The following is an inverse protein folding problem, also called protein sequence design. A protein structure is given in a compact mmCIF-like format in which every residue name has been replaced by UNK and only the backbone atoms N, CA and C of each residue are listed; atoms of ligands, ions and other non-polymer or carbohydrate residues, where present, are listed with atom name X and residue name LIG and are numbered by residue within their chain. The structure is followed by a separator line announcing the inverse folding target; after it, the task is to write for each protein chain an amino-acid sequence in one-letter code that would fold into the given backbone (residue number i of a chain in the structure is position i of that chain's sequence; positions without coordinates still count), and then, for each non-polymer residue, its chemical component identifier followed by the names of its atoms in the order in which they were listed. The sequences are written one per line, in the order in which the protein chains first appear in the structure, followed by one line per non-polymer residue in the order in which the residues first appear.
data_IF_602479808841
#
_entry.id   IF_602479808841
#
_cell.length_a   1.000
_cell.length_b   1.000
_cell.length_c   1.000
_cell.angle_alpha   90.00
_cell.angle_beta   90.00
_cell.angle_gamma   90.00
#
_symmetry.space_group_name_H-M   'P 1'
#
loop_
_entity.id
_entity.type
_entity.pdbx_description
1 polymer ?
#
# COMPACT_ATOMS: atom_id res chain seq x y z
N UNK A 1 0.05 22.60 5.59
CA UNK A 1 -0.04 21.26 5.69
C UNK A 1 1.32 20.58 5.31
N UNK A 2 2.09 19.39 6.49
CA UNK A 2 3.33 19.10 6.12
C UNK A 2 3.29 18.39 4.65
N UNK A 3 4.73 18.16 4.39
CA UNK A 3 5.01 17.62 3.07
C UNK A 3 4.77 15.86 3.22
N UNK A 4 5.07 15.15 4.05
CA UNK A 4 4.34 14.04 4.27
C UNK A 4 3.00 13.41 3.81
N UNK A 5 2.11 14.45 4.09
CA UNK A 5 0.77 14.68 3.80
C UNK A 5 0.21 14.83 2.98
N UNK A 6 0.94 15.37 1.95
CA UNK A 6 1.14 15.76 0.03
C UNK A 6 1.60 14.75 -0.15
N UNK A 7 2.14 13.89 0.18
CA UNK A 7 2.92 12.84 -0.12
C UNK A 7 1.98 11.63 0.03
N UNK A 8 1.60 11.35 0.69
CA UNK A 8 0.53 10.56 1.15
C UNK A 8 -0.65 10.25 -0.06
N UNK A 9 -1.54 11.81 0.11
CA UNK A 9 -2.22 12.41 -1.14
C UNK A 9 -2.20 11.78 -2.93
N UNK A 10 -0.83 12.63 -3.14
CA UNK A 10 -0.26 12.18 -4.14
C UNK A 10 -0.15 10.08 -4.65
N UNK A 11 0.43 9.99 -4.06
CA UNK A 11 0.47 7.89 -3.87
C UNK A 11 -0.65 7.61 -4.19
N UNK A 12 -2.14 7.83 -3.32
CA UNK A 12 -3.17 7.42 -3.36
C UNK A 12 -3.78 7.81 -4.72
N UNK A 13 -3.93 9.18 -4.81
CA UNK A 13 -4.52 9.68 -6.24
C UNK A 13 -3.53 8.54 -7.41
N UNK A 14 -2.21 8.63 -7.46
CA UNK A 14 -1.85 7.57 -8.11
C UNK A 14 -2.02 5.97 -8.45
N UNK A 15 -2.65 5.70 -7.09
CA UNK A 15 -3.11 4.36 -7.10
C UNK A 15 -4.47 4.18 -7.77
N UNK A 16 -5.26 5.13 -7.20
CA UNK A 16 -6.98 5.51 -7.89
C UNK A 16 -6.51 5.63 -9.54
N UNK A 17 -5.21 6.02 -10.08
CA UNK A 17 -5.31 6.20 -11.70
C UNK A 17 -5.04 5.58 -12.23
N UNK A 18 -4.25 4.01 -11.80
CA UNK A 18 -3.36 2.94 -12.10
C UNK A 18 -4.76 2.17 -12.33
N UNK A 19 -5.60 1.86 -11.23
CA UNK A 19 -6.48 0.93 -10.84
C UNK A 19 -7.75 1.33 -11.87
N UNK A 20 -7.92 2.03 -12.40
CA UNK A 20 -8.82 2.32 -13.29
C UNK A 20 -8.42 2.65 -14.73
N UNK A 21 -7.28 2.45 -14.86
CA UNK A 21 -6.77 2.91 -16.79
C UNK A 21 -7.11 2.24 -17.38
N UNK A 22 -8.08 0.79 -17.60
CA UNK A 22 -8.80 0.01 -18.56
C UNK A 22 -9.87 1.08 -19.07
N UNK A 23 -10.32 1.90 -18.50
CA UNK A 23 -11.97 2.62 -18.61
C UNK A 23 -11.55 4.05 -18.75
N UNK A 24 -12.04 3.72 -20.74
CA UNK A 24 -11.82 5.26 -20.99
C UNK A 24 -13.12 5.69 -21.12
N UNK A 25 -13.88 7.10 -21.58
CA UNK A 25 -12.97 8.07 -20.63
C UNK A 25 -12.82 7.46 -19.19
N UNK A 26 -11.97 8.51 -18.35
CA UNK A 26 -12.06 8.68 -17.18
C UNK A 26 -12.87 9.45 -16.03
N UNK A 27 -13.81 9.32 -15.69
CA UNK A 27 -14.25 10.41 -15.01
C UNK A 27 -13.76 10.85 -14.26
N UNK A 28 -13.37 12.31 -13.83
CA UNK A 28 -12.32 12.81 -13.13
C UNK A 28 -12.82 12.77 -11.37
N UNK A 29 -14.29 12.96 -11.37
CA UNK A 29 -15.11 12.71 -10.06
C UNK A 29 -14.82 11.40 -9.15
N UNK A 30 -14.85 10.31 -9.95
CA UNK A 30 -14.83 8.83 -9.49
C UNK A 30 -13.15 8.82 -9.21
N UNK A 31 -12.68 9.58 -10.07
CA UNK A 31 -10.66 9.14 -9.66
C UNK A 31 -10.75 10.04 -8.68
N UNK A 32 -10.79 11.30 -8.31
CA UNK A 32 -10.88 11.96 -6.86
C UNK A 32 -11.61 11.20 -5.38
N UNK A 33 -12.82 11.10 -6.06
CA UNK A 33 -13.88 9.88 -4.85
C UNK A 33 -12.29 9.04 -4.43
N UNK A 34 -12.30 8.19 -5.28
CA UNK A 34 -11.35 6.53 -4.70
C UNK A 34 -9.75 7.36 -4.48
N UNK A 35 -9.34 7.78 -4.88
CA UNK A 35 -8.05 8.05 -3.95
C UNK A 35 -8.42 9.01 -2.99
N UNK A 36 -9.54 9.76 -2.14
CA UNK A 36 -9.66 9.92 -0.79
C UNK A 36 -10.22 8.79 0.38
N UNK A 37 -10.72 7.84 -0.80
CA UNK A 37 -10.96 6.80 -0.03
C UNK A 37 -9.50 5.81 -0.01
N UNK A 38 -8.78 5.62 -0.79
CA UNK A 38 -7.72 5.32 -0.20
C UNK A 38 -6.83 6.06 0.99
N UNK A 39 -6.90 7.00 1.06
CA UNK A 39 -5.99 8.12 1.67
C UNK A 39 -6.79 8.00 3.21
N UNK A 40 -7.75 7.76 3.02
CA UNK A 40 -8.67 7.27 4.37
C UNK A 40 -8.43 6.27 5.33
N UNK A 41 -8.23 5.35 4.14
CA UNK A 41 -7.53 4.25 4.35
C UNK A 41 -6.22 4.18 4.98
N UNK A 42 -5.47 4.35 4.37
CA UNK A 42 -3.95 4.46 4.37
C UNK A 42 -3.70 4.92 6.11
N UNK A 43 -4.47 6.46 6.33
CA UNK A 43 -4.46 7.07 7.56
C UNK A 43 -4.37 6.59 8.33
N UNK A 44 -5.63 5.31 8.36
CA UNK A 44 -6.25 4.34 9.43
C UNK A 44 -4.87 3.61 9.73
N UNK A 45 -3.91 3.48 9.10
CA UNK A 45 -2.56 2.90 9.29
C UNK A 45 -1.81 3.39 10.14
N UNK A 46 -1.62 4.30 10.16
CA UNK A 46 -0.88 5.52 10.96
C UNK A 46 -0.76 5.13 12.37
N UNK A 47 0.12 4.59 13.07
CA UNK A 47 0.33 4.19 14.51
C UNK A 47 1.51 4.26 15.36
N UNK A 48 2.16 5.68 15.87
CA UNK A 48 2.97 5.56 16.20
C UNK A 48 3.66 4.89 17.15
N UNK A 49 2.96 3.81 18.16
CA UNK A 49 3.60 3.44 19.09
C UNK A 49 4.01 2.02 18.73
N UNK A 50 3.96 1.43 17.06
CA UNK A 50 4.55 0.47 16.28
C UNK A 50 5.59 1.42 14.89
N UNK A 51 5.81 2.96 15.39
CA UNK A 51 6.70 3.08 14.12
C UNK A 51 6.03 3.55 12.39
N UNK A 52 4.64 3.35 13.05
CA UNK A 52 4.04 2.98 11.66
C UNK A 52 4.12 4.50 11.14
N UNK A 53 4.30 5.28 10.54
CA UNK A 53 4.07 6.65 10.25
C UNK A 53 3.67 6.84 8.46
N UNK A 54 3.72 8.50 8.64
CA UNK A 54 3.57 8.58 7.30
C UNK A 54 4.55 8.12 6.21
N UNK A 55 5.80 8.67 6.69
CA UNK A 55 6.30 8.16 5.20
C UNK A 55 6.64 6.62 4.62
N UNK A 56 6.41 5.65 5.99
CA UNK A 56 6.09 4.16 6.06
C UNK A 56 5.02 3.96 5.00
N UNK A 57 3.72 4.26 5.12
CA UNK A 57 2.52 4.13 4.86
C UNK A 57 2.56 4.65 3.29
N UNK A 58 3.38 5.70 3.10
CA UNK A 58 3.73 6.22 1.41
C UNK A 58 3.94 5.36 0.59
N UNK A 59 5.15 4.61 1.14
CA UNK A 59 5.94 3.96 0.54
C UNK A 59 5.50 2.56 0.35
N UNK A 60 4.52 2.34 1.11
CA UNK A 60 3.79 0.69 0.94
C UNK A 60 2.46 0.80 0.06
N UNK A 61 1.59 2.01 -0.29
CA UNK A 61 0.86 2.86 -1.46
C UNK A 61 1.87 2.60 -2.77
N UNK A 62 2.87 3.06 -2.36
CA UNK A 62 3.74 3.30 -3.82
C UNK A 62 4.01 1.34 -4.41
N UNK A 63 4.65 0.97 -3.33
CA UNK A 63 4.78 -0.75 -3.77
C UNK A 63 3.41 -1.01 -4.10
N UNK A 64 2.14 -1.18 -3.32
CA UNK A 64 1.41 -1.75 -4.23
C UNK A 64 1.03 -1.22 -5.11
N UNK A 65 1.05 0.30 -5.63
CA UNK A 65 0.82 0.34 -7.07
C UNK A 65 1.86 0.14 -8.31
N UNK A 66 3.08 -0.33 -7.84
CA UNK A 66 3.66 -0.56 -8.81
C UNK A 66 3.63 -1.97 -8.87
N UNK A 67 3.51 -3.12 -7.63
CA UNK A 67 3.21 -4.02 -7.96
C UNK A 67 2.06 -5.23 -8.40
N UNK A 68 1.29 -4.61 -7.25
CA UNK A 68 -0.21 -5.31 -6.70
C UNK A 68 -1.72 -4.63 -7.93
N UNK A 69 -0.99 -3.39 -8.08
CA UNK A 69 -2.37 -2.61 -8.64
C UNK A 69 -2.73 -3.24 -10.12
N UNK A 70 -3.72 -3.84 -10.24
CA UNK A 70 -3.99 -4.70 -11.70
C UNK A 70 -5.70 -4.50 -12.08
N UNK A 71 -5.71 -3.23 -12.82
CA UNK A 71 -6.66 -2.70 -13.32
C UNK A 71 -7.33 -3.49 -14.52
N UNK A 72 -8.81 -3.76 -13.97
CA UNK A 72 -9.67 -2.84 -13.46
C UNK A 72 -9.54 -3.57 -11.71
N UNK A 73 -9.59 -3.15 -10.93
CA UNK A 73 -9.81 -3.17 -9.57
C UNK A 73 -11.08 -3.01 -9.20
N UNK A 74 -12.01 -2.43 -10.09
CA UNK A 74 -13.32 -1.59 -9.81
C UNK A 74 -13.53 -0.21 -9.08
N UNK A 75 -14.55 -0.45 -8.10
CA UNK A 75 -14.68 0.96 -6.88
C UNK A 75 -14.40 0.01 -5.58
N UNK A 76 -13.95 -1.63 -5.39
CA UNK A 76 -13.75 -2.25 -4.76
C UNK A 76 -12.62 -1.60 -3.77
N UNK A 77 -12.79 -1.14 -2.39
CA UNK A 77 -11.49 -0.61 -1.81
C UNK A 77 -10.55 -1.92 -0.45
N UNK A 78 -11.84 -3.04 -0.83
CA UNK A 78 -11.47 -4.10 -0.18
C UNK A 78 -9.90 -4.63 0.22
N UNK A 79 -9.51 -4.89 -1.47
CA UNK A 79 -8.54 -5.70 -1.48
C UNK A 79 -6.68 -4.02 -0.93
N UNK A 80 -7.33 -3.37 -1.58
CA UNK A 80 -6.34 -2.28 -1.24
C UNK A 80 -6.16 -2.50 0.59
N UNK A 81 -7.30 -2.24 1.44
CA UNK A 81 -7.41 -2.33 3.06
C UNK A 81 -6.70 -3.88 3.33
N UNK A 82 -6.45 -4.85 2.22
CA UNK A 82 -6.51 -6.14 3.37
C UNK A 82 -4.65 -6.42 2.81
N UNK A 83 -4.81 -5.66 1.59
CA UNK A 83 -2.79 -5.28 1.14
C UNK A 83 -1.90 -4.62 1.69
N UNK A 84 -2.75 -3.29 2.05
CA UNK A 84 -1.58 -2.65 2.99
C UNK A 84 -1.70 -2.92 4.45
N UNK A 85 -2.70 -3.83 4.99
CA UNK A 85 -2.79 -4.12 6.36
C UNK A 85 -1.77 -5.17 6.41
N UNK A 86 -1.00 -6.17 5.09
CA UNK A 86 -0.43 -7.34 4.76
C UNK A 86 1.13 -6.44 5.19
N UNK A 87 1.30 -5.78 3.91
CA UNK A 87 2.54 -5.28 3.92
C UNK A 87 3.25 -4.35 5.18
N UNK A 88 2.24 -3.49 5.86
CA UNK A 88 2.81 -2.67 6.59
C UNK A 88 2.95 -3.67 7.60
N UNK A 89 2.13 -4.87 8.24
CA UNK A 89 2.16 -5.82 9.47
C UNK A 89 3.77 -6.66 8.53
N UNK A 90 4.30 -6.84 7.63
CA UNK A 90 5.63 -7.13 7.35
C UNK A 90 6.68 -6.25 7.61
N UNK A 91 6.27 -4.72 6.99
CA UNK A 91 7.45 -3.83 7.24
C UNK A 91 7.54 -3.77 8.94
N UNK A 92 6.85 -3.66 9.61
CA UNK A 92 6.52 -2.82 11.16
C UNK A 92 5.60 -3.69 11.61
N UNK A 93 5.97 -4.90 12.20
CA UNK A 93 5.22 -6.39 12.60
C UNK A 93 4.22 -5.70 14.15
N UNK A 94 2.84 -5.85 14.70
CA UNK A 94 2.12 -5.81 15.23
C UNK A 94 2.10 -7.01 16.36
N UNK A 95 2.57 -7.83 15.42
CA UNK A 95 1.94 -9.94 16.05
C UNK A 95 3.45 -9.85 16.37
N UNK A 96 3.49 -11.21 17.81
CA UNK A 96 4.16 -12.14 17.89
C UNK A 96 3.81 -13.58 16.78
N UNK A 97 4.99 -13.66 16.19
CA UNK A 97 5.41 -14.98 15.30
C UNK A 97 5.90 -16.04 16.21
N UNK A 98 5.42 -16.94 16.64
CA UNK A 98 5.73 -18.53 17.38
C UNK A 98 6.37 -19.42 16.33
N UNK A 99 6.98 -20.53 16.53
CA UNK A 99 7.97 -21.34 15.96
C UNK A 99 7.17 -21.96 14.85
N UNK A 100 5.63 -21.73 14.55
CA UNK A 100 5.20 -22.20 13.08
C UNK A 100 5.24 -21.61 11.67
N UNK A 101 5.61 -20.20 12.67
CA UNK A 101 5.51 -19.05 11.20
C UNK A 101 6.97 -18.42 11.22
N UNK A 102 7.80 -18.99 12.34
CA UNK A 102 9.22 -18.54 11.60
C UNK A 102 9.75 -18.86 10.61
N UNK A 103 9.61 -19.94 10.15
CA UNK A 103 10.17 -20.44 8.57
C UNK A 103 9.47 -19.82 7.91
N UNK A 104 8.80 -19.36 7.42
CA UNK A 104 7.92 -18.49 6.49
C UNK A 104 8.53 -17.23 6.89
N UNK A 105 8.70 -16.37 7.61
CA UNK A 105 9.67 -15.29 7.76
C UNK A 105 10.64 -15.60 7.45
N UNK A 106 11.39 -16.48 7.13
CA UNK A 106 12.62 -16.68 6.94
C UNK A 106 12.75 -16.78 5.26
N UNK A 107 11.27 -17.20 4.53
CA UNK A 107 11.22 -17.51 3.40
C UNK A 107 11.09 -16.06 2.57
N UNK A 108 10.25 -15.07 3.45
CA UNK A 108 10.06 -14.04 3.33
C UNK A 108 11.43 -12.81 3.32
N UNK A 109 11.72 -13.29 3.89
CA UNK A 109 13.77 -12.27 4.08
C UNK A 109 14.35 -13.16 2.98
N UNK A 110 14.64 -14.21 2.38
CA UNK A 110 15.38 -14.82 1.20
C UNK A 110 14.56 -13.85 -0.17
N UNK A 111 13.45 -14.21 0.19
CA UNK A 111 12.09 -13.21 -0.77
C UNK A 111 12.83 -12.07 -1.17
N UNK A 112 12.75 -11.05 -0.06
CA UNK A 112 12.90 -9.22 0.11
C UNK A 112 14.10 -9.40 -0.51
N UNK A 113 15.56 -9.89 -0.01
CA UNK A 113 16.81 -10.01 -0.59
C UNK A 113 16.92 -9.78 -1.62
N UNK A 114 16.38 -10.66 -2.57
CA UNK A 114 16.25 -11.65 -3.90
C UNK A 114 15.92 -10.22 -4.69
N UNK A 115 14.39 -9.72 -4.36
CA UNK A 115 13.82 -8.32 -5.08
C UNK A 115 15.06 -7.17 -4.70
N UNK A 116 15.47 -7.19 -3.83
CA UNK A 116 16.86 -5.99 -3.97
C UNK A 116 17.75 -6.02 -4.26
N UNK A 117 18.20 -7.18 -4.85
CA UNK A 117 19.31 -7.93 -5.78
C UNK A 117 19.02 -6.97 -7.13
N UNK A 118 18.16 -7.28 -7.77
CA UNK A 118 17.62 -7.23 -8.99
C UNK A 118 18.07 -5.87 -9.26
N UNK A 119 18.32 -4.96 -10.60
CA UNK A 119 18.42 -4.19 -11.00
C UNK A 119 17.83 -3.90 -12.44
N UNK A 120 17.05 -3.23 -11.40
CA UNK A 120 15.44 -2.79 -12.60
C UNK A 120 15.98 -1.39 -14.20
#
# INVERSE_FOLDING_TARGET
MSTGENDLKSACFELARTTKWSRKPIDAELLSSLAVKFEEIARGFVEESLDRDIPLIVKAVRYLNQVHALPPMDEDTSWFYNMLSVVVEIARPNTVVDERGKPFLEEMQKGIHRSLSFQA
#
